data_IF_327937547013
#
_entry.id   IF_327937547013
#
_cell.length_a   1.000
_cell.length_b   1.000
_cell.length_c   1.000
_cell.angle_alpha   90.00
_cell.angle_beta   90.00
_cell.angle_gamma   90.00
#
_symmetry.space_group_name_H-M   'P 1'
#
loop_
_entity.id
_entity.type
_entity.pdbx_description
1 polymer ?
#
# COMPACT_ATOMS: atom_id res chain seq x y z
N UNK A 1 12.49 17.48 -11.18
CA UNK A 1 13.33 16.48 -12.21
C UNK A 1 14.09 16.85 -12.96
N UNK A 2 15.44 17.42 -13.42
CA UNK A 2 15.60 17.57 -14.48
C UNK A 2 16.10 16.80 -15.43
N UNK A 3 16.53 15.76 -15.32
CA UNK A 3 16.65 13.73 -15.62
C UNK A 3 16.61 12.95 -15.02
N UNK A 4 17.20 11.44 -15.34
CA UNK A 4 17.61 10.58 -14.70
C UNK A 4 18.38 9.54 -15.67
N UNK A 5 19.09 9.07 -15.21
CA UNK A 5 19.68 8.08 -16.01
C UNK A 5 19.50 6.62 -15.19
N UNK A 6 20.19 5.27 -15.86
CA UNK A 6 20.27 4.25 -14.89
C UNK A 6 22.15 4.02 -15.02
N UNK A 7 22.19 3.86 -13.51
CA UNK A 7 23.82 3.39 -13.18
C UNK A 7 24.20 2.50 -12.59
N UNK A 8 25.04 1.79 -12.18
CA UNK A 8 25.17 0.62 -11.23
C UNK A 8 25.32 1.26 -10.08
N UNK A 9 25.03 0.46 -8.77
CA UNK A 9 24.99 0.80 -7.62
C UNK A 9 26.69 1.19 -6.97
N UNK A 10 27.92 0.26 -7.79
CA UNK A 10 29.18 0.59 -7.60
C UNK A 10 29.49 1.80 -8.02
N UNK A 11 28.69 2.49 -9.09
CA UNK A 11 29.28 3.60 -9.94
C UNK A 11 28.90 4.92 -8.56
N UNK A 12 27.55 4.52 -7.91
CA UNK A 12 26.75 5.75 -7.34
C UNK A 12 27.52 5.83 -5.78
N UNK A 13 27.85 5.05 -5.22
CA UNK A 13 28.33 4.78 -3.91
C UNK A 13 29.89 3.62 -4.32
N UNK A 14 30.77 4.16 -4.75
CA UNK A 14 31.93 3.71 -4.39
C UNK A 14 32.46 3.06 -3.33
N UNK A 15 31.94 3.74 -2.07
CA UNK A 15 32.42 2.83 -0.99
C UNK A 15 31.79 1.98 -0.52
N UNK A 16 31.18 1.19 -1.24
CA UNK A 16 30.01 0.12 -0.59
C UNK A 16 30.41 -0.78 -2.00
N UNK A 17 31.60 -1.55 -2.35
CA UNK A 17 32.01 -2.36 -3.03
C UNK A 17 31.69 -4.22 -2.81
N UNK A 18 30.90 -4.42 -1.09
CA UNK A 18 31.32 -5.18 -1.22
C UNK A 18 29.38 -5.42 -0.40
N UNK A 19 28.54 -4.42 -0.90
CA UNK A 19 27.52 -4.81 -0.54
C UNK A 19 26.74 -5.70 -1.94
N UNK A 20 25.84 -6.59 -1.24
CA UNK A 20 25.29 -7.87 -2.06
C UNK A 20 24.80 -7.34 -2.96
N UNK A 21 24.16 -5.94 -3.39
CA UNK A 21 23.60 -5.30 -4.91
C UNK A 21 24.52 -4.47 -5.35
N UNK A 22 25.94 -4.46 -5.09
CA UNK A 22 26.73 -3.59 -6.01
C UNK A 22 26.85 -3.38 -7.43
N UNK A 23 25.79 -4.43 -8.15
CA UNK A 23 25.97 -4.65 -9.52
C UNK A 23 24.77 -4.77 -9.87
N UNK A 24 23.65 -4.35 -9.45
CA UNK A 24 22.34 -4.25 -9.22
C UNK A 24 22.25 -2.67 -10.30
N UNK A 25 21.25 -2.25 -10.87
CA UNK A 25 20.99 -0.68 -11.47
C UNK A 25 20.05 -0.43 -10.63
N UNK A 26 19.92 0.88 -10.71
CA UNK A 26 19.14 1.87 -10.13
C UNK A 26 19.33 3.18 -10.94
N UNK A 27 17.83 3.94 -10.66
CA UNK A 27 17.71 5.15 -11.12
C UNK A 27 18.29 6.40 -10.56
N UNK A 28 19.26 6.82 -11.02
CA UNK A 28 20.08 8.29 -10.62
C UNK A 28 19.16 9.65 -11.34
N UNK A 29 18.38 10.16 -10.09
CA UNK A 29 17.70 10.96 -10.28
C UNK A 29 18.36 12.42 -9.83
N UNK A 30 18.49 13.23 -11.28
CA UNK A 30 19.15 14.63 -10.81
C UNK A 30 18.17 15.38 -10.78
N UNK A 31 17.84 16.40 -9.03
CA UNK A 31 17.28 16.85 -9.00
C UNK A 31 17.25 18.72 -8.79
N UNK A 32 16.43 19.32 -9.02
CA UNK A 32 16.73 20.92 -9.63
C UNK A 32 16.61 21.27 -8.15
N UNK A 33 16.39 23.17 -8.01
CA UNK A 33 16.38 23.55 -6.90
C UNK A 33 15.41 23.03 -5.96
N UNK A 34 16.15 22.52 -4.67
CA UNK A 34 14.59 22.33 -3.56
C UNK A 34 13.74 23.08 -2.88
N UNK A 35 12.27 23.11 -3.19
CA UNK A 35 11.58 24.12 -2.53
C UNK A 35 11.09 23.02 -1.26
N UNK A 36 10.94 24.14 -0.46
CA UNK A 36 9.90 23.66 1.10
C UNK A 36 8.66 24.14 0.47
N UNK A 37 7.95 23.57 1.11
CA UNK A 37 6.20 23.62 1.28
C UNK A 37 6.00 24.64 2.27
N UNK A 38 5.28 25.71 1.93
CA UNK A 38 4.45 26.30 2.89
C UNK A 38 3.91 25.69 4.33
N UNK A 39 3.68 24.52 4.21
CA UNK A 39 2.91 24.22 4.98
C UNK A 39 3.63 22.58 4.74
N UNK A 40 3.76 22.27 6.56
CA UNK A 40 4.42 21.05 6.49
C UNK A 40 3.35 19.88 6.07
N UNK A 41 3.16 19.17 5.47
CA UNK A 41 2.99 17.61 5.47
C UNK A 41 2.45 16.75 6.93
N UNK A 42 2.15 16.72 7.72
CA UNK A 42 1.89 15.92 8.69
C UNK A 42 1.62 14.62 8.76
N UNK A 43 2.41 14.10 9.51
CA UNK A 43 2.00 12.19 9.48
C UNK A 43 1.50 12.24 11.11
N UNK A 44 -0.14 12.28 10.70
CA UNK A 44 -1.18 12.09 12.02
C UNK A 44 -1.11 11.36 12.38
N UNK A 45 -0.67 9.54 11.25
CA UNK A 45 -0.93 8.62 11.92
C UNK A 45 0.47 8.11 11.41
N UNK A 46 1.49 7.53 12.58
CA UNK A 46 2.48 7.22 11.77
C UNK A 46 2.53 5.61 11.11
N UNK A 47 2.76 6.16 9.34
CA UNK A 47 2.57 4.98 8.56
C UNK A 47 4.21 4.85 8.20
N UNK A 48 4.58 3.48 7.91
CA UNK A 48 5.42 3.36 7.27
C UNK A 48 5.79 3.71 6.28
N UNK A 49 5.95 5.09 5.50
CA UNK A 49 5.90 5.46 4.04
C UNK A 49 7.18 5.50 3.43
N UNK A 50 7.71 4.50 2.76
CA UNK A 50 8.87 5.16 2.14
C UNK A 50 8.82 5.80 0.90
N UNK A 51 8.14 5.58 0.17
CA UNK A 51 7.35 6.54 -0.78
C UNK A 51 5.94 6.41 -1.41
N UNK A 52 5.56 6.87 -2.47
CA UNK A 52 4.06 7.05 -2.36
C UNK A 52 4.09 8.05 -3.82
N UNK A 53 2.92 7.25 -4.22
CA UNK A 53 2.33 8.55 -6.05
C UNK A 53 1.58 9.19 -4.99
N UNK A 54 1.17 10.56 -5.88
CA UNK A 54 0.63 11.61 -5.71
C UNK A 54 0.76 12.57 -6.66
N UNK A 55 -0.20 13.73 -6.70
CA UNK A 55 -0.37 14.75 -8.07
C UNK A 55 0.50 16.31 -7.29
N UNK A 56 0.57 16.86 -8.09
CA UNK A 56 1.82 18.13 -7.43
C UNK A 56 0.31 19.01 -7.12
N UNK A 57 -0.88 18.73 -7.22
CA UNK A 57 -1.81 19.83 -6.48
C UNK A 57 -2.42 18.94 -5.39
N UNK A 58 -2.49 17.43 -5.27
CA UNK A 58 -2.15 17.15 -3.73
C UNK A 58 -1.19 17.48 -2.67
N UNK A 59 -0.16 17.53 -3.48
CA UNK A 59 1.12 17.84 -2.37
C UNK A 59 0.75 19.69 -2.24
N UNK A 60 0.41 20.63 -2.85
CA UNK A 60 -0.08 21.48 -2.03
C UNK A 60 -1.00 22.14 -1.67
N UNK A 61 -1.58 21.04 -1.61
CA UNK A 61 -3.06 21.68 -0.63
C UNK A 61 -3.19 20.16 0.57
N UNK A 62 -2.84 19.49 0.35
CA UNK A 62 -2.58 18.60 1.54
C UNK A 62 -2.10 19.20 3.32
N UNK A 63 -2.82 19.11 4.38
CA UNK A 63 -2.20 18.93 5.45
C UNK A 63 -1.56 18.12 6.30
N UNK A 64 -2.22 16.72 5.99
CA UNK A 64 -1.62 15.44 6.54
C UNK A 64 -1.33 14.35 5.43
N UNK A 65 -0.63 13.67 5.38
CA UNK A 65 -0.16 12.08 4.64
C UNK A 65 -1.42 11.60 4.33
N UNK A 66 -2.55 11.21 4.67
CA UNK A 66 -4.09 11.06 4.51
C UNK A 66 -4.77 11.61 3.61
N UNK A 67 -4.53 12.74 3.34
CA UNK A 67 -5.47 13.65 2.33
C UNK A 67 -4.66 13.70 1.31
N UNK A 68 -2.71 13.77 1.28
CA UNK A 68 -1.97 13.65 0.38
C UNK A 68 -2.00 12.30 -0.73
N UNK A 69 -2.72 11.22 0.15
CA UNK A 69 -2.67 10.15 -0.86
C UNK A 69 -4.27 9.47 -0.65
N UNK A 70 -5.17 10.44 -0.53
CA UNK A 70 -6.63 10.13 -0.93
C UNK A 70 -6.89 9.08 0.01
N UNK A 71 -6.53 8.53 1.50
CA UNK A 71 -7.02 7.69 2.10
C UNK A 71 -8.12 8.21 2.63
N UNK A 72 -9.29 7.11 2.66
CA UNK A 72 -10.91 6.75 2.70
C UNK A 72 -10.24 7.25 4.61
N UNK A 73 -11.71 7.70 4.95
CA UNK A 73 -12.10 7.57 6.23
C UNK A 73 -11.85 5.85 6.70
N UNK A 74 -13.00 5.40 6.11
CA UNK A 74 -12.98 3.61 6.76
C UNK A 74 -12.08 2.94 6.22
N UNK A 75 -10.93 3.28 5.70
CA UNK A 75 -9.49 2.66 5.69
C UNK A 75 -8.64 2.85 7.08
N UNK A 76 -9.04 4.53 7.56
CA UNK A 76 -8.39 4.32 8.81
C UNK A 76 -8.86 3.88 9.97
N UNK A 77 -10.24 4.00 9.92
CA UNK A 77 -11.34 3.24 10.90
C UNK A 77 -10.99 1.63 11.33
N UNK A 78 -10.71 0.85 9.55
CA UNK A 78 -10.18 -0.47 9.63
C UNK A 78 -8.71 -0.69 10.10
N UNK A 79 -8.17 0.21 9.63
CA UNK A 79 -5.98 0.23 10.08
C UNK A 79 -6.51 0.09 11.98
N UNK A 80 -7.15 1.16 12.37
CA UNK A 80 -6.83 1.15 13.78
C UNK A 80 -7.83 0.12 14.28
N UNK A 81 -8.74 -0.76 13.76
CA UNK A 81 -9.15 -1.99 14.44
C UNK A 81 -8.25 -2.76 14.00
N UNK A 82 -7.90 -3.28 13.20
CA UNK A 82 -6.70 -4.61 12.82
C UNK A 82 -5.56 -4.26 13.78
N UNK A 83 -4.70 -2.99 13.79
CA UNK A 83 -3.92 -2.66 14.68
C UNK A 83 -4.30 -2.83 16.47
N UNK A 84 -5.14 -2.60 16.44
CA UNK A 84 -5.66 -3.06 18.17
C UNK A 84 -5.97 -4.39 18.14
N UNK A 85 -6.22 -4.84 17.30
CA UNK A 85 -6.38 -6.41 17.65
C UNK A 85 -5.35 -6.98 17.35
N UNK A 86 -3.79 -6.68 17.18
CA UNK A 86 -2.82 -7.09 17.11
C UNK A 86 -1.96 -7.36 15.78
N UNK A 87 -2.87 -7.37 14.54
CA UNK A 87 -2.88 -7.53 13.17
C UNK A 87 -1.77 -6.45 12.79
N UNK A 88 -0.78 -7.25 12.25
CA UNK A 88 0.26 -6.29 11.18
C UNK A 88 -0.43 -5.95 9.67
N UNK A 89 -0.87 -5.24 9.65
CA UNK A 89 -1.54 -4.92 8.20
C UNK A 89 -0.41 -3.69 7.48
N UNK A 90 -0.17 -4.04 6.61
CA UNK A 90 0.76 -3.05 5.41
C UNK A 90 -0.51 -2.18 4.51
N UNK A 91 -0.94 -0.76 4.66
CA UNK A 91 -1.40 -0.23 4.12
C UNK A 91 -0.96 0.22 3.22
N UNK A 92 -1.71 0.51 1.86
CA UNK A 92 -1.51 0.31 0.77
C UNK A 92 -0.22 -0.19 -0.11
N UNK A 93 -0.62 -1.40 0.15
CA UNK A 93 0.75 -2.44 -0.79
C UNK A 93 0.93 -2.53 -2.13
N UNK A 94 1.71 -2.24 -2.69
CA UNK A 94 2.01 -2.42 -3.83
C UNK A 94 2.20 -4.27 -4.42
N UNK A 95 1.20 -4.91 -4.98
CA UNK A 95 2.04 -5.81 -5.87
C UNK A 95 1.91 -5.81 -7.49
N UNK A 96 3.01 -6.80 -7.60
CA UNK A 96 3.74 -6.29 -8.89
C UNK A 96 3.10 -7.24 -9.98
N UNK A 97 2.68 -6.92 -11.18
CA UNK A 97 2.31 -8.16 -12.24
C UNK A 97 3.51 -7.84 -12.71
N UNK A 98 3.89 -8.48 -14.32
CA UNK A 98 4.77 -8.36 -15.33
C UNK A 98 4.53 -6.99 -15.97
N UNK A 99 3.62 -6.60 -15.91
CA UNK A 99 3.12 -5.22 -16.61
C UNK A 99 1.97 -4.58 -15.89
N UNK A 100 2.04 -4.58 -14.90
CA UNK A 100 0.32 -4.08 -13.98
C UNK A 100 0.85 -3.70 -12.66
N UNK A 101 0.60 -2.91 -11.64
CA UNK A 101 0.94 -2.84 -10.57
C UNK A 101 -0.77 -2.26 -10.20
N UNK A 102 -1.21 -3.19 -8.92
CA UNK A 102 -2.24 -3.03 -8.25
C UNK A 102 -1.40 -2.69 -6.70
N UNK A 103 -2.54 -1.62 -6.55
CA UNK A 103 -2.34 -1.02 -5.18
C UNK A 103 -3.45 -2.16 -4.51
N UNK A 104 -3.34 -2.23 -3.19
CA UNK A 104 -3.98 -2.83 -2.20
C UNK A 104 -4.28 -2.16 -0.73
N UNK A 105 -5.87 -1.95 -0.17
CA UNK A 105 -5.76 -1.04 1.06
C UNK A 105 -4.90 -1.33 2.00
N UNK A 106 -4.85 -2.74 2.05
CA UNK A 106 -3.86 -3.36 3.24
C UNK A 106 -3.49 -4.57 2.96
N UNK A 107 -2.29 -5.27 3.40
CA UNK A 107 -1.97 -6.58 2.77
C UNK A 107 -1.39 -7.22 4.33
N UNK A 108 -2.03 -8.15 4.57
CA UNK A 108 -1.35 -8.96 5.97
C UNK A 108 -0.72 -9.86 5.12
N UNK A 109 0.69 -10.70 5.70
CA UNK A 109 1.47 -11.54 5.24
C UNK A 109 1.06 -12.97 6.52
N UNK A 110 0.68 -14.40 5.73
CA UNK A 110 0.66 -15.32 7.17
C UNK A 110 1.59 -16.51 6.13
N UNK A 111 1.32 -17.59 7.06
CA UNK A 111 2.76 -18.34 6.63
C UNK A 111 2.39 -19.66 5.56
N UNK A 112 1.77 -19.55 4.93
CA UNK A 112 0.46 -19.72 3.62
C UNK A 112 0.17 -19.31 2.65
N UNK A 113 0.49 -17.97 2.51
CA UNK A 113 0.05 -17.00 1.95
C UNK A 113 0.06 -15.32 2.30
N UNK A 114 -0.60 -15.10 1.85
CA UNK A 114 -1.50 -13.67 1.97
C UNK A 114 -2.58 -12.63 2.02
N UNK A 115 -3.24 -11.91 2.72
CA UNK A 115 -4.30 -11.46 2.50
C UNK A 115 -4.32 -10.20 2.17
N UNK A 116 -5.67 -9.79 1.24
CA UNK A 116 -5.43 -8.61 0.90
C UNK A 116 -6.71 -7.87 1.30
N UNK A 117 -6.98 -7.09 1.86
CA UNK A 117 -7.87 -6.44 2.42
C UNK A 117 -8.46 -5.16 1.76
N UNK A 118 -9.60 -5.34 1.43
CA UNK A 118 -10.37 -4.10 0.60
C UNK A 118 -11.28 -3.11 1.31
N UNK A 119 -11.15 -1.93 0.68
CA UNK A 119 -12.63 -1.55 1.33
C UNK A 119 -13.21 -1.06 0.41
N UNK A 120 -14.70 -1.32 0.31
CA UNK A 120 -15.46 -0.89 -0.94
C UNK A 120 -16.04 -0.14 -0.75
N UNK A 121 -16.08 0.74 -1.19
CA UNK A 121 -16.47 2.45 -1.37
C UNK A 121 -17.63 2.35 -2.54
N UNK A 122 -18.92 2.43 -2.32
CA UNK A 122 -19.85 1.85 -3.31
C UNK A 122 -20.14 2.97 -4.16
N UNK A 123 -19.91 4.26 -4.20
CA UNK A 123 -19.70 5.19 -5.12
C UNK A 123 -18.77 5.18 -6.12
N UNK A 124 -17.55 4.04 -5.64
CA UNK A 124 -16.43 3.96 -6.90
C UNK A 124 -16.04 3.14 -7.85
N UNK A 125 -17.25 2.36 -7.57
CA UNK A 125 -17.31 0.58 -8.28
C UNK A 125 -18.53 0.70 -9.38
N UNK A 126 -19.34 1.36 -9.68
CA UNK A 126 -20.25 1.56 -10.20
C UNK A 126 -20.37 1.31 -11.93
N UNK A 127 -19.17 1.53 -12.78
CA UNK A 127 -19.17 1.08 -14.13
C UNK A 127 -18.74 -0.22 -14.45
N UNK A 128 -19.43 -0.64 -15.94
CA UNK A 128 -18.64 -2.18 -16.13
C UNK A 128 -17.23 -2.20 -16.50
N UNK A 129 -16.55 -1.11 -17.04
CA UNK A 129 -15.41 -1.04 -17.16
C UNK A 129 -14.00 -1.28 -15.48
N UNK A 130 -14.91 -0.74 -14.68
CA UNK A 130 -14.29 -0.75 -13.02
C UNK A 130 -14.34 -2.81 -12.61
N UNK A 131 -15.72 -2.89 -13.27
CA UNK A 131 -15.94 -4.26 -12.77
C UNK A 131 -14.93 -5.31 -13.38
N UNK A 132 -14.14 -5.10 -14.68
CA UNK A 132 -13.89 -5.93 -15.36
C UNK A 132 -12.27 -6.01 -14.63
N UNK A 133 -11.84 -4.48 -14.31
CA UNK A 133 -10.48 -4.46 -13.59
C UNK A 133 -10.32 -5.06 -12.34
N UNK A 134 -11.12 -4.92 -11.84
CA UNK A 134 -11.84 -5.79 -10.27
C UNK A 134 -11.73 -6.98 -10.61
N UNK A 135 -12.35 -7.79 -11.62
CA UNK A 135 -12.01 -9.49 -11.77
C UNK A 135 -10.55 -9.74 -11.81
N UNK A 136 -9.81 -9.40 -12.98
CA UNK A 136 -8.79 -9.35 -13.19
C UNK A 136 -7.71 -9.47 -11.90
N UNK A 137 -7.60 -7.95 -11.38
CA UNK A 137 -7.22 -7.58 -10.08
C UNK A 137 -7.46 -9.02 -9.05
N UNK A 138 -8.60 -9.49 -9.18
CA UNK A 138 -8.72 -10.64 -8.09
C UNK A 138 -8.66 -11.93 -8.28
N UNK A 139 -8.57 -12.19 -9.78
CA UNK A 139 -8.27 -13.36 -10.27
C UNK A 139 -6.24 -13.38 -10.12
N UNK A 140 -5.52 -12.20 -10.69
CA UNK A 140 -4.10 -12.52 -10.68
C UNK A 140 -3.87 -12.89 -8.55
N UNK A 141 -4.59 -11.87 -8.16
CA UNK A 141 -4.70 -12.26 -6.62
C UNK A 141 -4.64 -13.78 -6.11
N UNK A 142 -5.22 -14.42 -6.41
CA UNK A 142 -5.42 -15.75 -6.15
C UNK A 142 -4.73 -16.64 -6.48
N UNK A 143 -4.50 -16.12 -7.88
CA UNK A 143 -3.48 -17.21 -8.28
C UNK A 143 -2.11 -17.18 -7.68
N UNK A 144 -1.67 -15.78 -7.32
CA UNK A 144 -0.51 -15.63 -6.16
C UNK A 144 -0.82 -15.93 -4.90
N UNK A 145 -1.51 -16.80 -4.81
CA UNK A 145 -1.91 -17.32 -2.71
C UNK A 145 -2.48 -16.45 -1.92
N UNK A 146 -2.77 -15.30 -2.93
CA UNK A 146 -3.72 -13.92 -1.87
C UNK A 146 -5.14 -14.39 -1.69
N UNK A 147 -5.59 -14.61 -0.77
CA UNK A 147 -7.25 -14.43 -0.06
C UNK A 147 -7.62 -12.88 0.34
N UNK A 148 -8.56 -12.45 -0.68
CA UNK A 148 -9.16 -11.68 -0.26
C UNK A 148 -10.40 -11.35 0.09
N UNK A 149 -10.00 -10.45 0.72
CA UNK A 149 -11.51 -10.12 1.56
C UNK A 149 -11.92 -8.37 1.25
N UNK A 150 -13.20 -8.28 1.23
CA UNK A 150 -13.64 -6.78 1.15
C UNK A 150 -14.94 -6.50 2.24
N UNK A 151 -14.37 -5.67 2.40
CA UNK A 151 -15.36 -4.64 3.58
C UNK A 151 -15.96 -3.45 2.92
N UNK A 152 -17.19 -3.62 3.18
CA UNK A 152 -18.08 -2.13 2.80
C UNK A 152 -17.89 -0.91 3.90
N UNK A 153 -17.90 0.19 2.88
CA UNK A 153 -18.67 1.30 3.87
C UNK A 153 -19.05 0.88 5.47
N UNK A 154 -20.00 0.30 5.13
CA UNK A 154 -21.22 0.20 5.66
C UNK A 154 -20.53 -0.70 7.08
N UNK A 155 -20.18 -1.94 6.49
CA UNK A 155 -19.70 -2.77 7.65
C UNK A 155 -18.44 -2.72 8.26
N UNK A 156 -17.68 -1.59 7.40
CA UNK A 156 -16.41 -1.20 8.30
C UNK A 156 -17.11 -0.26 9.87
N UNK A 157 -18.02 0.63 9.23
CA UNK A 157 -18.45 1.61 10.27
C UNK A 157 -19.53 1.10 11.17
N UNK A 158 -20.33 0.70 11.26
CA UNK A 158 -21.14 -0.68 11.82
C UNK A 158 -21.26 -1.42 12.80
N UNK A 159 -19.60 -2.52 12.04
CA UNK A 159 -19.29 -3.49 12.61
C UNK A 159 -17.84 -3.70 12.29
N UNK A 160 -17.05 -2.60 13.06
CA UNK A 160 -15.93 -2.76 12.76
C UNK A 160 -15.13 -4.28 13.73
N UNK A 161 -15.47 -4.82 14.51
CA UNK A 161 -15.31 -5.96 15.57
C UNK A 161 -15.28 -7.36 14.83
N UNK A 162 -16.48 -6.96 14.27
CA UNK A 162 -16.63 -8.37 13.36
C UNK A 162 -16.19 -8.57 11.60
N UNK A 163 -15.42 -6.97 11.23
CA UNK A 163 -14.17 -7.48 9.84
C UNK A 163 -12.91 -7.77 10.72
N UNK A 164 -12.50 -7.08 11.98
CA UNK A 164 -11.50 -7.68 12.44
C UNK A 164 -11.43 -9.23 12.97
N UNK A 165 -12.80 -9.70 13.28
CA UNK A 165 -13.01 -11.47 13.26
C UNK A 165 -12.61 -12.36 12.06
N UNK A 166 -13.32 -11.78 11.02
CA UNK A 166 -13.28 -12.59 9.86
C UNK A 166 -11.73 -11.87 9.36
N UNK A 167 -10.89 -11.53 9.51
CA UNK A 167 -9.71 -11.57 9.05
C UNK A 167 -8.28 -12.21 10.27
N UNK A 168 -9.13 -12.03 11.37
CA UNK A 168 -8.53 -13.12 12.17
C UNK A 168 -8.66 -14.89 11.76
N UNK A 169 -9.57 -14.71 11.69
CA UNK A 169 -10.27 -16.32 11.18
C UNK A 169 -9.74 -16.61 9.79
N UNK A 170 -9.31 -15.58 9.01
CA UNK A 170 -8.65 -15.59 7.82
C UNK A 170 -7.38 -16.18 7.87
N UNK A 171 -6.38 -15.04 9.05
CA UNK A 171 -4.62 -15.61 8.98
C UNK A 171 -5.01 -17.15 9.65
N UNK A 172 -5.70 -17.70 10.40
CA UNK A 172 -5.74 -18.86 10.95
C UNK A 172 -5.75 -19.85 10.03
N UNK A 173 -6.36 -19.41 9.06
CA UNK A 173 -6.99 -20.29 8.30
C UNK A 173 -5.76 -20.78 7.07
N UNK A 174 -4.68 -19.39 7.01
CA UNK A 174 -3.41 -19.54 6.29
C UNK A 174 -2.36 -19.93 7.06
N UNK A 175 -3.09 -20.57 8.44
CA UNK A 175 -1.40 -21.11 9.37
C UNK A 175 -0.92 -19.92 10.19
N UNK A 176 -1.62 -18.83 10.61
CA UNK A 176 -0.94 -17.42 11.61
C UNK A 176 -0.15 -16.38 10.95
N UNK A 177 0.24 -15.39 11.43
CA UNK A 177 1.01 -14.17 10.81
C UNK A 177 2.08 -14.87 10.79
N UNK A 178 3.05 -14.72 9.61
CA UNK A 178 4.32 -14.65 9.74
C UNK A 178 4.94 -13.92 10.67
N UNK A 179 5.93 -14.45 11.25
CA UNK A 179 7.07 -13.96 12.21
C UNK A 179 7.39 -13.08 11.37
N UNK A 180 8.39 -12.09 12.75
CA UNK A 180 9.33 -11.09 12.60
C UNK A 180 10.25 -11.77 12.41
#
# INVERSE_FOLDING_TARGET
>A
VLNYQIAKRSDLLPDELNHPKVHDSYFLVRVGKIKKLACPIRNIIPRRVSFGFTTLNLLLKSKNILQLYKVAPTEQILEHGLRKAGIKAIAQHYVLSDKKRYCLDFAVFCKKGAIAVECDNKKAHSGPRQREKDKIKNSFLRQHSWAVIRFSEHSIVSDLRGCVVRTKETIQKLGGLTGN
#
